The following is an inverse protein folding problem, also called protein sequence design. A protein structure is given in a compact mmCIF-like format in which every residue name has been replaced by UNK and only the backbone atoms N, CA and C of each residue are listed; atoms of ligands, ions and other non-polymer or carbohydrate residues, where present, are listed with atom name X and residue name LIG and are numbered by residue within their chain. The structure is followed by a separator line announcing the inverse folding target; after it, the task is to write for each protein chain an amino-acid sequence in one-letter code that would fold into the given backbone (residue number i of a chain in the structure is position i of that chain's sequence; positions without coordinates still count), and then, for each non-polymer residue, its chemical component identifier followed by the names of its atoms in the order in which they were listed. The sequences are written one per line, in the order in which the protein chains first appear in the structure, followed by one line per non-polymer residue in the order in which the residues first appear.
data_IF_983984344163
#
_entry.id   IF_983984344163
#
_cell.length_a   1.000
_cell.length_b   1.000
_cell.length_c   1.000
_cell.angle_alpha   90.00
_cell.angle_beta   90.00
_cell.angle_gamma   90.00
#
_symmetry.space_group_name_H-M   'P 1'
#
loop_
_entity.id
_entity.type
_entity.pdbx_description
1 polymer ?
#
# COMPACT_ATOMS: atom_id res chain seq x y z
N UNK A 1 32.72 -35.88 73.77
CA UNK A 1 33.44 -36.69 74.77
C UNK A 1 32.75 -38.27 74.02
N UNK A 2 33.85 -39.19 73.64
CA UNK A 2 34.00 -40.54 74.03
C UNK A 2 33.85 -40.85 72.21
N UNK A 3 34.40 -41.20 71.31
CA UNK A 3 35.36 -42.47 71.06
C UNK A 3 34.59 -44.30 70.85
N UNK A 4 35.13 -43.94 69.62
CA UNK A 4 35.71 -45.69 69.34
C UNK A 4 34.38 -46.67 69.24
N UNK A 5 34.66 -47.69 68.52
CA UNK A 5 35.87 -48.64 68.04
C UNK A 5 35.11 -49.41 66.65
N UNK A 6 35.87 -49.56 65.34
CA UNK A 6 36.29 -50.58 64.83
C UNK A 6 35.46 -52.16 65.57
N UNK A 7 34.79 -53.08 64.43
CA UNK A 7 35.97 -54.20 63.88
C UNK A 7 35.62 -54.73 62.46
N UNK A 8 36.34 -55.72 62.17
CA UNK A 8 36.56 -56.16 60.98
C UNK A 8 35.61 -57.49 60.91
N UNK A 9 35.48 -58.33 59.19
CA UNK A 9 35.33 -59.53 59.32
C UNK A 9 34.33 -60.20 58.43
N UNK A 10 35.50 -60.62 57.41
CA UNK A 10 35.01 -62.00 56.41
C UNK A 10 34.70 -61.64 55.07
N UNK A 11 35.59 -62.11 54.59
CA UNK A 11 35.09 -62.59 52.54
C UNK A 11 33.91 -63.80 52.42
N UNK A 12 33.50 -63.39 51.38
CA UNK A 12 32.86 -64.66 50.66
C UNK A 12 32.74 -64.69 49.37
N UNK A 13 33.76 -65.34 48.26
CA UNK A 13 33.13 -65.05 47.07
C UNK A 13 32.31 -65.49 46.33
N UNK A 14 31.40 -65.37 45.27
CA UNK A 14 31.03 -65.65 44.50
C UNK A 14 30.82 -65.06 43.42
N UNK A 15 31.36 -65.78 42.58
CA UNK A 15 31.42 -65.56 40.89
C UNK A 15 30.12 -65.32 39.99
N UNK A 16 29.70 -64.36 39.44
CA UNK A 16 28.44 -64.82 38.81
C UNK A 16 28.64 -64.04 37.61
N UNK A 17 28.80 -63.95 36.51
CA UNK A 17 29.13 -63.62 34.93
C UNK A 17 28.60 -62.38 34.61
N UNK A 18 29.55 -61.73 34.31
CA UNK A 18 29.22 -60.48 32.87
C UNK A 18 28.28 -61.00 31.36
N UNK A 19 26.97 -60.56 31.42
CA UNK A 19 26.18 -60.32 30.46
C UNK A 19 26.76 -58.15 30.03
N UNK A 20 27.55 -58.18 29.41
CA UNK A 20 27.99 -56.81 28.48
C UNK A 20 26.63 -56.65 27.64
N UNK A 21 25.28 -55.87 27.47
CA UNK A 21 24.54 -55.38 26.80
C UNK A 21 25.31 -53.98 26.44
N UNK A 22 25.81 -53.87 25.45
CA UNK A 22 26.57 -52.43 24.82
C UNK A 22 25.19 -51.77 24.31
N UNK A 23 24.25 -50.94 25.14
CA UNK A 23 23.91 -49.65 24.44
C UNK A 23 24.34 -48.75 23.89
N UNK A 24 24.40 -48.82 22.28
CA UNK A 24 25.07 -47.75 21.30
C UNK A 24 24.43 -46.70 21.30
N UNK A 25 24.74 -45.66 22.21
CA UNK A 25 23.36 -44.53 21.76
C UNK A 25 24.33 -43.91 20.42
N UNK A 26 23.86 -44.25 19.76
CA UNK A 26 23.30 -43.67 18.05
C UNK A 26 22.83 -42.06 18.49
N UNK A 27 23.58 -40.87 18.45
CA UNK A 27 23.54 -39.94 18.69
C UNK A 27 23.02 -39.08 17.25
N UNK A 28 21.83 -39.57 16.94
CA UNK A 28 21.42 -38.50 15.32
C UNK A 28 21.79 -37.31 15.75
N UNK A 29 23.09 -36.73 15.34
CA UNK A 29 23.46 -35.84 15.02
C UNK A 29 22.18 -34.88 13.77
N UNK A 30 21.13 -34.36 14.15
CA UNK A 30 20.21 -33.82 13.29
C UNK A 30 21.43 -32.84 12.59
N UNK A 31 21.46 -32.51 11.12
CA UNK A 31 22.19 -31.22 10.63
C UNK A 31 21.74 -30.29 11.16
N UNK A 32 22.95 -29.28 11.69
CA UNK A 32 22.57 -27.95 11.87
C UNK A 32 22.63 -27.57 10.22
N UNK A 33 20.83 -26.59 11.09
CA UNK A 33 20.59 -26.04 9.74
C UNK A 33 21.41 -24.95 8.85
N UNK A 34 22.05 -25.69 8.18
CA UNK A 34 22.52 -24.66 7.20
C UNK A 34 22.44 -23.14 7.24
N UNK A 35 23.14 -22.55 8.22
CA UNK A 35 23.08 -20.86 7.97
C UNK A 35 23.53 -20.32 6.34
N UNK A 36 22.20 -19.68 5.61
CA UNK A 36 22.86 -19.73 4.06
C UNK A 36 23.19 -18.47 4.34
N UNK A 37 24.41 -18.51 3.34
CA UNK A 37 25.25 -17.72 3.36
C UNK A 37 24.71 -16.30 3.05
N UNK A 38 24.83 -15.24 4.04
CA UNK A 38 24.52 -13.60 3.90
C UNK A 38 24.66 -12.94 2.66
N UNK A 39 24.02 -12.66 2.04
CA UNK A 39 24.12 -12.17 0.07
C UNK A 39 25.65 -11.16 0.61
N UNK A 40 26.21 -11.19 -0.54
CA UNK A 40 27.60 -10.30 -0.49
C UNK A 40 26.84 -8.92 -1.67
N UNK A 41 26.62 -8.25 -0.42
CA UNK A 41 25.42 -7.18 -0.84
C UNK A 41 26.40 -6.19 -1.72
N UNK A 42 26.24 -5.16 -2.84
CA UNK A 42 27.05 -4.58 -3.58
C UNK A 42 27.24 -3.19 -2.80
N UNK A 43 26.20 -2.77 -2.14
CA UNK A 43 26.14 -1.55 -1.70
C UNK A 43 25.30 -1.50 -0.74
N UNK A 44 25.84 -1.73 0.98
CA UNK A 44 25.30 -1.44 2.24
C UNK A 44 24.75 -0.22 2.45
N UNK A 45 25.38 0.71 2.28
CA UNK A 45 24.90 1.99 2.79
C UNK A 45 23.81 2.47 2.06
N UNK A 46 22.73 3.05 2.31
CA UNK A 46 21.40 3.26 1.33
C UNK A 46 20.42 4.46 1.92
N UNK A 47 20.17 4.64 1.35
CA UNK A 47 18.83 6.17 2.27
C UNK A 47 17.44 6.04 1.10
N UNK A 48 16.11 5.32 1.97
CA UNK A 48 14.85 5.32 1.09
C UNK A 48 14.02 6.73 1.74
N UNK A 49 13.18 7.03 0.77
CA UNK A 49 12.53 8.39 0.68
C UNK A 49 11.13 7.93 1.21
N UNK A 50 10.62 8.30 2.18
CA UNK A 50 9.09 7.99 2.50
C UNK A 50 7.84 9.45 2.64
N UNK A 51 6.43 9.27 2.76
CA UNK A 51 6.03 10.13 3.06
C UNK A 51 5.40 9.70 4.37
N UNK A 52 4.79 10.98 4.79
CA UNK A 52 4.14 10.77 6.81
C UNK A 52 2.62 9.63 6.39
N UNK A 53 2.48 8.78 5.78
CA UNK A 53 1.66 8.15 6.26
C UNK A 53 1.56 6.71 6.82
N UNK A 54 0.71 5.78 7.30
CA UNK A 54 0.79 4.93 7.76
C UNK A 54 1.54 3.66 7.02
N UNK A 55 0.82 3.68 5.78
CA UNK A 55 1.71 2.68 4.68
C UNK A 55 2.85 2.64 4.13
N UNK A 56 3.57 3.27 5.15
CA UNK A 56 5.03 3.22 5.30
C UNK A 56 5.37 2.45 6.58
N UNK A 57 4.70 1.94 7.05
CA UNK A 57 5.15 1.12 7.89
C UNK A 57 5.95 -0.24 7.76
N UNK A 58 6.25 -0.93 6.34
CA UNK A 58 7.03 -1.78 6.26
C UNK A 58 8.50 -1.33 6.59
N UNK A 59 8.73 -0.41 5.84
CA UNK A 59 10.03 0.48 5.94
C UNK A 59 10.32 0.80 7.42
N UNK A 60 9.37 1.18 8.45
CA UNK A 60 9.82 1.58 9.75
C UNK A 60 10.12 0.30 10.38
N UNK A 61 9.05 -0.59 10.11
CA UNK A 61 9.22 -2.14 11.01
C UNK A 61 10.30 -2.87 10.42
N UNK A 62 10.64 -2.86 9.17
CA UNK A 62 12.34 -3.60 8.90
C UNK A 62 13.55 -2.73 9.40
N UNK A 63 13.58 -1.14 9.58
CA UNK A 63 13.95 -0.52 10.54
C UNK A 63 14.42 -0.82 11.53
N UNK A 64 12.97 -0.99 12.42
CA UNK A 64 13.26 -0.70 13.87
C UNK A 64 13.75 -2.29 14.17
N UNK A 65 12.84 -3.08 13.90
CA UNK A 65 13.25 -4.79 13.44
C UNK A 65 14.37 -5.11 13.30
N UNK A 66 15.38 -4.22 12.75
CA UNK A 66 16.63 -5.24 12.43
C UNK A 66 16.93 -5.72 11.14
N UNK A 67 15.53 -5.55 10.62
CA UNK A 67 15.40 -7.20 9.33
C UNK A 67 16.87 -6.53 8.36
N UNK A 68 16.91 -4.74 8.06
CA UNK A 68 17.93 -4.32 7.11
C UNK A 68 19.39 -4.92 7.70
N UNK A 69 19.33 -5.01 8.64
CA UNK A 69 21.05 -5.09 9.11
C UNK A 69 21.29 -6.90 8.95
N UNK A 70 20.26 -7.43 9.64
CA UNK A 70 20.46 -8.93 9.31
C UNK A 70 20.39 -9.17 7.75
N UNK A 71 19.85 -8.45 7.01
CA UNK A 71 20.38 -8.38 5.48
C UNK A 71 21.92 -8.02 5.13
N UNK A 72 22.67 -7.15 6.22
CA UNK A 72 23.69 -6.66 5.93
C UNK A 72 23.80 -5.02 5.13
N UNK A 73 22.36 -4.37 5.45
CA UNK A 73 22.20 -2.80 5.05
C UNK A 73 22.19 -1.81 6.09
N UNK A 74 22.75 -0.78 5.60
CA UNK A 74 22.50 0.00 6.74
C UNK A 74 21.92 1.06 6.63
N UNK A 75 20.59 1.08 6.52
CA UNK A 75 19.56 1.92 5.91
C UNK A 75 18.94 3.40 6.57
N UNK A 76 18.74 4.54 6.20
CA UNK A 76 19.25 6.00 6.69
C UNK A 76 17.39 5.83 5.97
N UNK A 77 15.90 6.16 6.99
CA UNK A 77 15.28 6.17 6.65
C UNK A 77 14.99 8.22 6.20
N UNK A 78 14.30 9.33 5.92
CA UNK A 78 14.37 10.49 4.96
C UNK A 78 13.07 10.81 5.12
N UNK A 79 11.85 11.51 5.58
CA UNK A 79 11.04 12.08 5.16
C UNK A 79 10.65 13.11 4.47
N UNK A 80 10.02 12.68 3.11
CA UNK A 80 10.22 13.97 1.82
C UNK A 80 8.82 15.35 2.42
N UNK A 81 9.38 16.36 1.75
CA UNK A 81 7.84 17.01 1.40
C UNK A 81 6.74 16.62 1.16
N UNK A 82 6.74 15.84 0.20
CA UNK A 82 5.62 15.65 -0.73
C UNK A 82 6.47 14.88 -1.83
N UNK A 83 5.42 14.09 -3.13
CA UNK A 83 5.72 13.25 -4.02
C UNK A 83 6.43 13.35 -4.82
N UNK A 84 6.87 14.88 -5.72
CA UNK A 84 7.22 15.05 -6.15
C UNK A 84 8.66 15.04 -6.10
N UNK A 85 8.86 15.80 -4.52
CA UNK A 85 9.94 16.17 -4.38
C UNK A 85 10.91 14.82 -4.31
N UNK A 86 10.04 13.59 -3.62
CA UNK A 86 10.59 12.31 -3.29
C UNK A 86 10.98 11.66 -4.75
N UNK A 87 10.14 11.91 -5.72
CA UNK A 87 10.10 10.98 -7.08
C UNK A 87 11.77 11.74 -7.58
N UNK A 88 11.85 13.20 -7.36
CA UNK A 88 12.80 13.74 -7.82
C UNK A 88 14.53 13.05 -7.44
N UNK A 89 14.18 12.81 -6.24
CA UNK A 89 15.45 12.40 -5.48
C UNK A 89 15.45 10.90 -5.92
N UNK A 90 14.70 10.30 -5.83
CA UNK A 90 15.33 9.14 -6.09
C UNK A 90 15.49 8.66 -7.65
N UNK A 91 15.10 9.49 -8.68
CA UNK A 91 15.45 9.69 -9.85
C UNK A 91 16.67 10.78 -10.16
N UNK A 92 17.12 11.52 -9.42
CA UNK A 92 18.96 11.70 -9.23
C UNK A 92 19.40 11.07 -8.29
N UNK A 93 19.30 10.14 -7.87
CA UNK A 93 20.40 8.99 -7.25
C UNK A 93 20.36 9.86 -5.76
N UNK A 94 20.04 10.04 -5.52
CA UNK A 94 20.14 10.84 -3.86
C UNK A 94 19.34 9.99 -2.99
N UNK A 95 18.55 9.36 -2.96
CA UNK A 95 17.47 8.48 -2.80
C UNK A 95 17.93 6.70 -3.77
N UNK A 96 18.49 6.11 -2.93
CA UNK A 96 18.54 4.86 -3.46
C UNK A 96 16.98 4.33 -3.81
N UNK A 97 16.01 3.99 -3.12
CA UNK A 97 14.51 3.88 -2.80
C UNK A 97 13.71 4.42 -2.11
N UNK A 98 12.54 4.24 -2.30
CA UNK A 98 11.41 5.05 -1.94
C UNK A 98 9.82 4.55 -1.86
N UNK A 99 9.46 4.84 -0.80
CA UNK A 99 8.12 4.19 -0.94
C UNK A 99 7.40 5.62 -1.66
N UNK A 100 6.46 4.49 -2.99
CA UNK A 100 6.30 5.46 -3.67
C UNK A 100 4.51 5.16 -3.56
N UNK A 101 3.78 6.36 -4.60
CA UNK A 101 2.38 5.46 -5.17
C UNK A 101 2.94 5.01 -6.29
N UNK A 102 1.53 4.28 -6.61
CA UNK A 102 1.69 2.74 -7.35
C UNK A 102 1.92 3.19 -9.06
N UNK A 103 1.36 4.69 -9.37
CA UNK A 103 1.41 4.95 -10.37
C UNK A 103 2.54 5.66 -10.62
N UNK A 104 3.47 6.47 -9.91
CA UNK A 104 4.65 7.00 -10.08
C UNK A 104 5.72 6.62 -10.89
N UNK A 105 6.18 5.46 -10.52
CA UNK A 105 7.17 4.52 -11.42
C UNK A 105 6.43 4.29 -13.28
N UNK A 106 5.15 3.65 -13.33
CA UNK A 106 4.40 3.76 -14.65
C UNK A 106 4.35 5.37 -15.38
N UNK A 107 3.88 6.12 -14.99
CA UNK A 107 3.49 7.26 -15.58
C UNK A 107 5.49 8.39 -15.86
N UNK A 108 6.83 7.92 -15.02
CA UNK A 108 7.87 8.08 -15.16
C UNK A 108 8.13 7.42 -16.40
N UNK A 109 8.03 6.10 -16.18
CA UNK A 109 8.65 5.24 -17.72
C UNK A 109 7.81 5.56 -18.71
N UNK A 110 6.25 6.02 -18.56
CA UNK A 110 5.68 6.27 -20.29
C UNK A 110 6.26 8.09 -20.61
N UNK A 111 6.54 8.61 -19.31
CA UNK A 111 6.81 9.87 -19.63
C UNK A 111 5.76 11.00 -19.21
N UNK A 112 4.79 10.48 -18.66
CA UNK A 112 4.11 11.45 -18.10
C UNK A 112 4.32 12.32 -17.07
N UNK A 113 4.78 13.93 -17.21
CA UNK A 113 5.42 14.73 -15.76
C UNK A 113 7.43 14.48 -16.36
N UNK A 114 7.96 13.79 -15.63
CA UNK A 114 9.19 13.30 -15.73
C UNK A 114 8.97 11.97 -16.50
N UNK A 115 10.71 12.24 -17.04
CA UNK A 115 10.85 10.63 -17.75
C UNK A 115 11.64 9.92 -16.90
N UNK A 116 11.94 8.96 -16.49
CA UNK A 116 12.43 8.26 -15.84
C UNK A 116 12.10 6.34 -15.82
N UNK A 117 13.59 5.82 -16.07
CA UNK A 117 13.29 4.34 -15.34
C UNK A 117 12.72 3.54 -14.02
N UNK A 118 11.68 3.72 -13.40
CA UNK A 118 11.87 3.22 -12.16
C UNK A 118 11.18 2.06 -12.29
N UNK A 119 11.65 0.97 -11.52
CA UNK A 119 11.01 -0.50 -11.31
C UNK A 119 10.35 -0.47 -9.61
N UNK A 120 9.26 -1.48 -9.42
CA UNK A 120 8.92 -1.67 -8.41
C UNK A 120 9.38 -3.35 -7.88
N UNK A 121 10.02 -4.00 -7.28
CA UNK A 121 10.08 -5.29 -6.88
C UNK A 121 9.23 -5.36 -6.16
N UNK A 122 8.62 -4.76 -5.11
CA UNK A 122 7.51 -4.59 -3.97
C UNK A 122 6.29 -3.40 -3.78
N UNK A 123 4.95 -4.43 -4.05
CA UNK A 123 3.92 -3.60 -3.31
C UNK A 123 4.56 -3.65 -1.78
N UNK A 124 3.55 -2.12 -1.33
CA UNK A 124 3.87 -2.61 0.20
C UNK A 124 2.51 -2.69 0.82
N UNK A 125 0.71 -2.59 0.23
CA UNK A 125 0.30 -2.64 0.88
C UNK A 125 -0.76 -2.78 0.22
N UNK A 126 -1.83 -2.96 0.25
CA UNK A 126 -3.48 -3.18 -0.04
C UNK A 126 -4.44 -2.38 0.91
N UNK A 127 -5.24 -1.40 0.05
CA UNK A 127 -6.17 -0.29 0.85
C UNK A 127 -5.39 0.69 1.43
N UNK A 128 -6.41 0.82 2.97
CA UNK A 128 -5.59 2.37 3.47
C UNK A 128 -5.66 3.86 3.19
N UNK A 129 -6.76 3.93 2.38
CA UNK A 129 -6.75 5.24 1.75
C UNK A 129 -8.42 5.38 2.21
N UNK A 130 -9.09 6.81 2.39
CA UNK A 130 -10.37 7.13 2.57
C UNK A 130 -10.66 8.42 2.26
N UNK A 131 -11.88 8.67 1.47
CA UNK A 131 -12.32 10.30 0.94
C UNK A 131 -13.41 10.66 2.38
N UNK A 132 -12.83 11.75 2.98
CA UNK A 132 -13.35 12.64 3.98
C UNK A 132 -13.69 13.86 3.47
N UNK A 133 -15.36 14.20 3.81
CA UNK A 133 -16.03 15.61 3.42
C UNK A 133 -16.34 16.32 4.88
N UNK A 134 -16.06 17.40 4.63
CA UNK A 134 -16.48 19.15 5.23
C UNK A 134 -17.73 18.41 6.35
N UNK A 135 -17.89 18.99 7.85
CA UNK A 135 -18.87 18.78 8.21
C UNK A 135 -19.97 19.63 7.48
N UNK A 136 -20.08 20.31 6.64
CA UNK A 136 -20.83 20.96 5.86
C UNK A 136 -21.27 20.24 4.93
N UNK A 137 -20.60 19.95 3.96
CA UNK A 137 -20.97 18.74 2.78
C UNK A 137 -21.48 17.52 3.62
N UNK A 138 -21.22 17.28 4.55
CA UNK A 138 -21.28 16.31 5.45
C UNK A 138 -23.00 16.29 5.85
N UNK A 139 -23.34 17.46 6.56
CA UNK A 139 -24.56 17.94 6.98
C UNK A 139 -25.48 17.80 5.71
N UNK A 140 -25.14 17.97 4.86
CA UNK A 140 -25.79 18.01 3.53
C UNK A 140 -26.00 16.92 2.81
N UNK A 141 -25.37 15.98 2.64
CA UNK A 141 -25.43 14.56 2.86
C UNK A 141 -26.41 13.78 3.20
N UNK A 142 -25.93 13.77 4.55
CA UNK A 142 -26.28 12.80 5.85
C UNK A 142 -28.19 12.42 5.34
N UNK A 143 -28.43 13.59 5.57
CA UNK A 143 -30.04 12.68 5.34
C UNK A 143 -30.94 12.55 4.22
N UNK A 144 -30.32 12.52 3.28
CA UNK A 144 -30.37 11.19 1.86
C UNK A 144 -30.25 10.10 2.16
N UNK A 145 -29.10 9.54 2.97
CA UNK A 145 -28.01 8.61 2.67
C UNK A 145 -29.38 7.49 3.74
N UNK A 146 -29.44 6.23 3.31
CA UNK A 146 -29.86 5.10 4.22
C UNK A 146 -29.40 4.70 5.58
N UNK A 147 -30.27 4.82 6.38
CA UNK A 147 -29.76 3.87 7.82
C UNK A 147 -29.87 3.07 8.21
N UNK A 148 -28.92 2.29 8.58
CA UNK A 148 -29.05 0.70 10.04
C UNK A 148 -29.91 0.87 10.70
N UNK A 149 -30.39 -0.53 11.01
CA UNK A 149 -31.39 -0.18 12.31
C UNK A 149 -30.85 0.25 13.80
N UNK A 150 -29.80 0.59 13.69
CA UNK A 150 -29.14 1.10 14.79
C UNK A 150 -28.90 2.83 14.69
N UNK A 151 -29.48 3.40 13.32
CA UNK A 151 -29.70 4.56 12.92
C UNK A 151 -28.24 5.12 12.59
N UNK A 152 -27.46 4.66 12.14
CA UNK A 152 -25.94 5.00 11.76
C UNK A 152 -26.18 5.16 10.22
N UNK A 153 -25.69 5.73 9.37
CA UNK A 153 -25.35 5.56 8.27
C UNK A 153 -24.79 4.33 7.75
N UNK A 154 -25.62 3.87 6.66
CA UNK A 154 -25.85 2.20 5.60
C UNK A 154 -24.56 3.16 4.74
N UNK A 155 -23.32 2.11 4.87
CA UNK A 155 -22.01 1.91 4.46
C UNK A 155 -22.29 0.92 2.78
N UNK A 156 -21.82 0.56 1.58
CA UNK A 156 -21.15 2.01 1.00
C UNK A 156 -21.42 3.45 1.04
N UNK A 157 -21.43 4.72 1.04
CA UNK A 157 -21.84 5.60 0.89
C UNK A 157 -21.66 6.06 -0.66
N UNK A 158 -22.31 6.12 -1.62
CA UNK A 158 -21.91 6.59 -2.61
C UNK A 158 -21.91 7.72 -3.22
N UNK A 159 -21.58 8.61 -4.07
CA UNK A 159 -20.99 9.63 -4.53
C UNK A 159 -22.38 10.24 -5.17
N UNK A 160 -23.41 9.07 -5.40
CA UNK A 160 -25.27 10.08 -5.36
C UNK A 160 -25.56 10.60 -4.55
N UNK A 161 -25.07 10.96 -3.25
CA UNK A 161 -25.40 11.57 -2.41
C UNK A 161 -24.75 12.77 -1.92
N UNK A 162 -23.51 12.97 -2.81
CA UNK A 162 -22.59 13.58 -3.11
C UNK A 162 -23.19 15.12 -4.15
N UNK A 163 -23.71 14.46 -5.31
CA UNK A 163 -24.25 15.46 -6.75
C UNK A 163 -24.82 16.30 -5.74
N UNK A 164 -26.30 16.20 -5.41
CA UNK A 164 -27.03 17.31 -5.26
C UNK A 164 -26.55 18.10 -4.89
N UNK A 165 -24.83 18.66 -4.02
CA UNK A 165 -24.40 19.27 -3.34
C UNK A 165 -23.62 19.75 -4.06
N UNK A 166 -22.94 19.41 -5.05
CA UNK A 166 -22.42 19.95 -6.23
C UNK A 166 -22.83 20.61 -6.83
N UNK A 167 -24.05 19.90 -7.58
CA UNK A 167 -25.66 20.66 -8.66
C UNK A 167 -25.55 21.87 -7.38
N UNK A 168 -25.47 22.09 -6.37
CA UNK A 168 -26.03 23.20 -5.33
C UNK A 168 -24.62 24.56 -5.73
N UNK A 169 -23.67 24.08 -5.65
CA UNK A 169 -22.43 24.46 -5.34
C UNK A 169 -22.43 25.28 -6.58
N UNK A 170 -22.82 24.58 -7.40
CA UNK A 170 -22.55 25.12 -8.85
C UNK A 170 -23.77 25.83 -9.88
N UNK A 171 -24.74 25.90 -9.36
CA UNK A 171 -25.74 26.90 -9.08
C UNK A 171 -25.73 28.31 -8.41
N UNK A 172 -24.73 28.27 -7.26
CA UNK A 172 -24.10 29.38 -6.63
C UNK A 172 -23.20 30.34 -7.56
N UNK A 173 -23.21 29.35 -8.76
CA UNK A 173 -21.27 29.84 -8.79
C UNK A 173 -20.22 29.74 -8.18
N UNK A 174 -20.25 28.84 -7.61
CA UNK A 174 -18.85 28.11 -6.57
C UNK A 174 -18.63 27.18 -7.14
N UNK A 175 -17.03 27.18 -7.57
CA UNK A 175 -16.65 26.12 -7.63
C UNK A 175 -16.24 24.64 -6.22
N UNK A 176 -17.02 23.56 -6.86
CA UNK A 176 -17.05 22.36 -5.63
C UNK A 176 -15.50 21.56 -5.84
N UNK A 177 -14.47 22.32 -4.89
CA UNK A 177 -13.01 21.67 -4.85
C UNK A 177 -12.67 20.64 -4.13
N UNK A 178 -12.31 19.46 -4.10
CA UNK A 178 -11.47 18.68 -3.62
C UNK A 178 -9.85 18.31 -3.62
N UNK A 179 -9.67 17.64 -2.62
CA UNK A 179 -8.06 17.57 -2.67
C UNK A 179 -7.75 16.33 -2.86
N UNK A 180 -6.41 16.03 -3.51
CA UNK A 180 -5.73 14.68 -3.95
C UNK A 180 -4.25 14.70 -3.69
N UNK A 181 -3.76 13.70 -3.78
CA UNK A 181 -2.06 14.03 -3.09
C UNK A 181 -1.27 14.02 -4.37
N UNK A 182 -1.32 13.61 -5.32
CA UNK A 182 -0.82 13.58 -6.90
C UNK A 182 -1.38 13.30 -8.09
N UNK A 183 -1.16 13.41 -9.14
CA UNK A 183 -2.10 13.18 -10.37
C UNK A 183 -1.91 11.87 -10.84
N UNK A 184 -1.37 11.34 -10.00
CA UNK A 184 -0.62 9.87 -10.66
C UNK A 184 -1.04 8.73 -9.46
N UNK A 185 -1.73 9.52 -8.38
CA UNK A 185 -1.86 8.46 -7.48
C UNK A 185 -3.51 7.72 -6.98
N UNK A 186 -3.59 6.65 -6.38
CA UNK A 186 -4.60 5.90 -6.19
C UNK A 186 -5.79 7.01 -5.85
N UNK A 187 -5.36 7.54 -4.88
CA UNK A 187 -6.06 8.91 -4.11
C UNK A 187 -6.94 9.12 -5.43
N UNK A 188 -5.94 10.00 -6.01
CA UNK A 188 -6.61 10.98 -7.64
C UNK A 188 -7.32 10.13 -7.86
N UNK A 189 -7.19 8.45 -8.34
CA UNK A 189 -8.39 7.59 -8.86
C UNK A 189 -9.28 7.11 -8.30
N UNK A 190 -9.01 6.85 -7.58
CA UNK A 190 -10.38 6.09 -6.26
C UNK A 190 -11.01 7.77 -6.11
N UNK A 191 -10.66 8.68 -6.21
CA UNK A 191 -11.75 9.94 -6.50
C UNK A 191 -12.58 9.80 -7.11
N UNK A 192 -11.98 10.59 -8.36
CA UNK A 192 -12.24 9.86 -9.71
C UNK A 192 -13.34 9.03 -9.85
N UNK A 193 -12.97 7.58 -9.43
CA UNK A 193 -14.15 6.93 -9.72
C UNK A 193 -14.92 6.37 -8.77
N UNK A 194 -15.00 6.89 -7.61
CA UNK A 194 -16.08 7.07 -6.81
C UNK A 194 -16.72 8.44 -7.49
N UNK A 195 -16.72 9.51 -7.52
CA UNK A 195 -16.99 10.69 -8.31
C UNK A 195 -17.92 9.86 -9.63
N UNK A 196 -17.10 9.44 -10.35
CA UNK A 196 -17.66 9.41 -11.62
C UNK A 196 -18.75 8.47 -11.55
N UNK A 197 -19.01 7.38 -10.55
CA UNK A 197 -19.74 6.39 -10.38
C UNK A 197 -20.92 7.01 -9.72
N UNK A 198 -21.09 8.04 -9.05
CA UNK A 198 -21.95 8.67 -8.22
C UNK A 198 -22.65 9.80 -9.53
N UNK A 199 -22.10 10.11 -10.99
CA UNK A 199 -22.85 10.61 -12.37
C UNK A 199 -21.90 12.06 -12.36
N UNK A 200 -20.90 12.27 -11.06
CA UNK A 200 -19.93 13.31 -11.11
C UNK A 200 -18.82 13.36 -11.94
N UNK A 201 -18.92 14.44 -12.92
CA UNK A 201 -17.42 14.72 -13.76
C UNK A 201 -16.26 14.65 -13.14
N UNK A 202 -15.06 14.21 -12.77
CA UNK A 202 -14.45 14.92 -12.15
C UNK A 202 -13.08 15.88 -12.56
N UNK A 203 -13.39 15.85 -13.93
CA UNK A 203 -12.18 16.12 -15.21
C UNK A 203 -11.42 15.37 -15.88
N UNK A 204 -10.56 16.06 -16.84
CA UNK A 204 -9.96 15.32 -18.04
C UNK A 204 -8.51 15.97 -18.22
N UNK A 205 -7.45 15.27 -17.95
CA UNK A 205 -6.45 15.70 -18.42
C UNK A 205 -6.30 15.92 -20.15
N UNK A 206 -5.26 16.65 -20.53
CA UNK A 206 -4.93 16.50 -21.90
C UNK A 206 -3.64 17.35 -21.99
N UNK A 207 -3.18 16.57 -23.69
CA UNK A 207 -1.36 17.14 -23.62
C UNK A 207 -1.45 18.89 -23.56
N UNK A 208 -2.45 19.91 -23.65
CA UNK A 208 -2.29 20.88 -23.80
C UNK A 208 -3.00 21.82 -22.45
N UNK A 209 -3.38 20.49 -21.63
CA UNK A 209 -3.75 20.98 -20.14
C UNK A 209 -3.93 19.73 -19.33
N UNK A 210 -2.89 20.11 -18.38
CA UNK A 210 -2.66 18.77 -17.45
C UNK A 210 -3.43 19.38 -16.10
N UNK A 211 -4.64 20.45 -15.93
CA UNK A 211 -4.65 20.19 -14.54
C UNK A 211 -5.52 19.15 -14.23
N UNK A 212 -6.42 18.10 -14.98
CA UNK A 212 -6.83 17.29 -15.30
C UNK A 212 -8.59 18.01 -14.70
N UNK A 213 -9.09 19.13 -15.10
CA UNK A 213 -10.24 19.87 -14.50
C UNK A 213 -10.92 20.14 -16.23
N UNK A 214 -10.70 19.71 -17.02
CA UNK A 214 -11.44 19.50 -17.83
C UNK A 214 -12.73 18.93 -17.96
N UNK A 215 -13.60 19.88 -18.57
CA UNK A 215 -15.27 19.39 -17.99
C UNK A 215 -16.02 18.71 -17.06
N UNK A 216 -15.19 19.30 -15.76
CA UNK A 216 -15.06 18.91 -14.69
C UNK A 216 -16.22 19.61 -13.60
N UNK A 217 -17.10 18.43 -13.13
CA UNK A 217 -18.16 19.30 -12.28
C UNK A 217 -17.44 19.25 -10.28
N UNK A 218 -16.29 18.33 -9.94
CA UNK A 218 -15.96 18.71 -8.96
C UNK A 218 -14.56 18.77 -9.19
N UNK A 219 -13.52 19.85 -8.57
CA UNK A 219 -12.26 20.53 -9.40
C UNK A 219 -11.37 19.47 -8.51
N UNK A 220 -10.16 18.68 -8.03
CA UNK A 220 -9.22 18.09 -8.02
C UNK A 220 -7.74 19.00 -7.81
N UNK A 221 -7.56 19.31 -6.63
CA UNK A 221 -5.96 20.26 -6.45
C UNK A 221 -5.29 18.89 -5.98
N UNK A 222 -3.75 18.73 -5.93
CA UNK A 222 -2.66 18.80 -5.30
C UNK A 222 -2.51 19.05 -3.69
N UNK A 223 -2.26 17.93 -2.83
CA UNK A 223 -2.34 18.61 -1.14
C UNK A 223 -1.83 17.81 -0.92
N UNK A 224 -0.56 17.91 0.02
CA UNK A 224 0.09 16.83 0.76
C UNK A 224 -0.80 16.44 1.24
N UNK A 225 -0.34 15.02 2.12
CA UNK A 225 -1.19 14.23 2.69
C UNK A 225 -0.99 15.19 4.62
N UNK A 226 -0.07 15.54 4.96
CA UNK A 226 -0.18 15.94 6.62
C UNK A 226 -0.75 17.26 6.44
N UNK A 227 -1.18 18.01 5.14
CA UNK A 227 -1.87 19.53 4.90
C UNK A 227 -3.52 19.03 5.08
N UNK A 228 -3.77 17.69 4.40
CA UNK A 228 -5.17 17.83 4.23
C UNK A 228 -5.84 18.34 5.40
N UNK A 229 -5.94 17.54 6.50
CA UNK A 229 -7.10 18.33 7.49
C UNK A 229 -6.81 20.06 7.62
N UNK A 230 -5.63 20.38 7.70
CA UNK A 230 -5.78 22.01 7.27
C UNK A 230 -6.33 22.33 6.49
N UNK A 231 -6.20 21.77 5.61
CA UNK A 231 -7.22 22.46 4.07
C UNK A 231 -7.77 22.23 3.95
N UNK A 232 -8.71 21.58 4.53
CA UNK A 232 -10.20 21.25 4.78
C UNK A 232 -10.80 21.88 5.77
N UNK A 233 -10.31 21.77 6.88
CA UNK A 233 -10.51 22.51 8.00
C UNK A 233 -10.49 24.37 7.44
N UNK A 234 -9.59 24.81 6.88
CA UNK A 234 -9.63 26.33 5.70
C UNK A 234 -10.36 26.84 5.02
N UNK A 235 -11.26 25.87 4.61
CA UNK A 235 -12.60 26.09 3.38
C UNK A 235 -11.63 26.10 2.12
N UNK A 236 -10.15 25.46 2.28
CA UNK A 236 -10.25 25.72 0.81
C UNK A 236 -10.35 24.59 -0.23
N UNK A 237 -11.13 23.32 0.34
CA UNK A 237 -11.15 22.04 0.04
C UNK A 237 -12.51 21.99 0.77
N UNK A 238 -13.69 21.10 -0.04
CA UNK A 238 -14.77 20.47 0.79
C UNK A 238 -14.95 18.98 1.37
N UNK A 239 -13.60 18.66 0.58
CA UNK A 239 -13.54 17.10 0.88
C UNK A 239 -11.87 16.71 0.48
N UNK A 240 -11.23 15.71 0.71
CA UNK A 240 -10.23 14.90 -0.31
C UNK A 240 -10.10 13.20 -0.07
N UNK A 241 -9.45 12.88 -1.17
CA UNK A 241 -9.09 11.24 -1.03
C UNK A 241 -7.25 11.48 -0.16
N UNK A 242 -7.12 10.93 1.02
CA UNK A 242 -6.11 10.47 1.37
C UNK A 242 -5.59 9.01 2.18
N UNK A 243 -4.39 8.62 2.32
CA UNK A 243 -4.10 7.77 3.24
C UNK A 243 -4.28 7.94 4.52
N UNK A 244 -4.13 6.81 5.61
CA UNK A 244 -4.07 7.43 7.24
C UNK A 244 -3.10 7.79 7.28
N UNK A 245 -3.13 8.00 8.43
CA UNK A 245 -4.01 8.70 9.37
C UNK A 245 -4.91 10.19 9.42
N UNK A 246 -5.08 10.75 7.99
CA UNK A 246 -4.90 12.10 8.02
C UNK A 246 -6.71 11.96 7.63
N UNK A 247 -7.60 11.01 7.44
CA UNK A 247 -9.01 10.78 7.53
C UNK A 247 -9.38 10.53 9.42
N UNK A 248 -8.59 9.51 9.94
CA UNK A 248 -8.55 9.40 11.57
C UNK A 248 -8.73 11.06 12.14
N UNK A 249 -7.66 11.59 11.57
CA UNK A 249 -7.75 13.26 12.58
C UNK A 249 -7.98 14.10 11.91
N UNK A 250 -8.92 14.07 10.97
CA UNK A 250 -10.57 14.86 10.89
C UNK A 250 -11.47 14.54 11.77
N UNK A 251 -11.64 13.40 11.46
CA UNK A 251 -11.98 12.95 12.98
C UNK A 251 -11.97 12.99 14.34
N UNK A 252 -10.86 13.11 14.68
CA UNK A 252 -10.57 13.17 15.97
C UNK A 252 -10.17 14.90 16.05
N UNK A 253 -9.71 15.59 15.31
CA UNK A 253 -9.97 17.08 15.60
C UNK A 253 -11.60 17.58 15.28
N UNK A 254 -12.83 16.70 15.16
CA UNK A 254 -14.12 16.82 14.52
C UNK A 254 -14.46 18.20 12.99
N UNK A 255 -13.47 18.05 11.92
CA UNK A 255 -13.74 18.82 11.41
C UNK A 255 -14.11 18.40 9.84
N UNK A 256 -14.15 16.85 9.68
CA UNK A 256 -14.28 16.16 8.74
C UNK A 256 -14.87 14.90 9.03
N UNK A 257 -15.69 14.04 8.08
CA UNK A 257 -16.23 13.02 8.36
C UNK A 257 -16.06 12.15 7.23
N UNK A 258 -15.05 10.78 7.07
CA UNK A 258 -14.49 10.16 6.31
C UNK A 258 -16.49 9.16 5.49
N UNK A 259 -16.53 9.81 4.24
CA UNK A 259 -17.66 8.82 3.98
C UNK A 259 -17.61 7.52 3.14
N UNK A 260 -16.24 7.31 2.97
CA UNK A 260 -15.95 6.04 2.14
C UNK A 260 -14.78 5.00 2.25
N UNK A 261 -14.05 4.35 2.38
CA UNK A 261 -13.16 3.88 2.49
C UNK A 261 -12.49 3.41 1.34
N UNK A 262 -11.50 3.21 0.93
CA UNK A 262 -10.91 2.65 -0.70
C UNK A 262 -11.55 1.14 -0.85
N UNK A 263 -11.49 0.45 0.36
CA UNK A 263 -11.96 -1.29 0.33
C UNK A 263 -13.23 -1.18 0.14
N UNK A 264 -13.86 -0.20 0.43
CA UNK A 264 -15.67 0.07 0.21
C UNK A 264 -15.46 -0.02 -1.57
N UNK A 265 -14.45 1.31 -2.30
CA UNK A 265 -14.27 1.54 -3.28
C UNK A 265 -14.24 0.53 -4.21
N UNK A 266 -13.03 -0.39 -4.08
CA UNK A 266 -12.52 -1.69 -4.56
C UNK A 266 -11.68 -2.35 -3.29
N UNK A 267 -12.41 -3.53 -2.72
CA UNK A 267 -12.66 -4.10 -2.22
C UNK A 267 -10.41 -4.92 -2.63
N UNK A 268 -9.43 -4.70 -1.77
CA UNK A 268 -8.12 -5.69 -1.52
C UNK A 268 -7.52 -4.88 -2.88
N UNK A 269 -7.60 -2.98 -2.71
CA UNK A 269 -6.73 -2.44 -3.82
C UNK A 269 -5.74 -1.92 -3.52
N UNK A 270 -4.61 -2.47 -4.47
CA UNK A 270 -3.24 -1.89 -4.28
C UNK A 270 -2.92 -0.82 -4.50
N UNK A 271 -1.97 -0.29 -3.17
CA UNK A 271 -1.94 1.43 -3.24
C UNK A 271 -0.05 1.54 -3.04
N UNK A 272 0.34 1.31 -2.23
CA UNK A 272 1.84 2.05 -2.70
C UNK A 272 3.05 0.82 -3.05
N UNK A 273 4.11 1.24 -3.50
CA UNK A 273 4.95 0.37 -3.92
C UNK A 273 6.43 0.92 -3.42
N UNK A 274 7.39 0.06 -3.30
CA UNK A 274 8.56 0.18 -3.26
C UNK A 274 9.41 0.35 -4.46
N UNK A 275 9.63 1.74 -4.66
CA UNK A 275 10.74 2.05 -6.02
C UNK A 275 11.76 2.29 -6.01
N UNK A 276 12.94 1.95 -7.58
CA UNK A 276 14.25 1.86 -7.30
C UNK A 276 14.09 2.49 -8.55
N UNK A 277 15.45 2.90 -8.94
CA UNK A 277 15.76 3.05 -10.53
C UNK A 277 16.24 1.90 -11.03
N UNK A 278 15.76 1.55 -12.51
CA UNK A 278 16.52 0.12 -13.24
C UNK A 278 17.82 0.12 -13.15
N UNK A 279 18.42 0.69 -13.45
CA UNK A 279 19.90 0.67 -13.87
C UNK A 279 20.89 0.30 -11.98
N UNK A 280 19.85 1.00 -10.75
CA UNK A 280 20.80 0.54 -9.47
C UNK A 280 19.98 -0.87 -9.11
N UNK A 281 19.07 -1.19 -9.52
CA UNK A 281 18.76 -2.92 -9.91
C UNK A 281 19.81 -3.67 -10.82
N UNK A 282 20.12 -3.24 -11.56
CA UNK A 282 20.71 -3.84 -12.66
C UNK A 282 22.53 -3.89 -11.74
N UNK A 283 22.80 -2.92 -11.44
CA UNK A 283 24.63 -2.77 -10.64
C UNK A 283 24.04 -3.53 -9.81
N UNK A 284 23.48 -3.10 -8.80
CA UNK A 284 23.37 -4.37 -7.26
C UNK A 284 22.42 -5.07 -7.06
N UNK A 285 22.52 -6.32 -7.63
CA UNK A 285 21.17 -7.28 -7.76
C UNK A 285 21.36 -7.91 -6.41
N UNK A 286 21.90 -8.37 -5.28
CA UNK A 286 22.14 -8.91 -4.71
C UNK A 286 21.67 -7.68 -3.38
N UNK A 287 21.88 -6.19 -3.57
CA UNK A 287 21.60 -5.44 -2.48
C UNK A 287 19.69 -4.85 -2.53
N UNK A 288 19.70 -5.53 -3.84
CA UNK A 288 18.31 -5.29 -4.22
C UNK A 288 17.26 -6.20 -3.50
N UNK A 289 17.81 -7.83 -3.71
CA UNK A 289 17.00 -8.86 -3.27
C UNK A 289 17.11 -9.09 -1.39
N UNK A 290 18.51 -8.41 -0.88
CA UNK A 290 18.29 -7.54 0.34
C UNK A 290 17.34 -7.14 0.98
N UNK A 291 17.12 -5.55 0.60
CA UNK A 291 16.22 -4.61 0.18
C UNK A 291 14.94 -5.83 0.26
N UNK A 292 14.66 -6.35 -0.49
CA UNK A 292 12.95 -6.90 -0.89
C UNK A 292 12.58 -7.41 0.23
N UNK A 293 13.74 -8.93 0.64
CA UNK A 293 13.82 -9.56 1.51
C UNK A 293 13.45 -8.86 2.73
N UNK A 294 13.81 -7.88 3.53
CA UNK A 294 14.11 -7.08 5.06
C UNK A 294 12.29 -6.71 4.40
N UNK A 295 12.10 -6.10 3.80
CA UNK A 295 10.51 -5.93 3.48
C UNK A 295 9.28 -7.15 3.63
N UNK A 296 10.08 -7.86 2.95
CA UNK A 296 8.99 -9.08 3.06
C UNK A 296 8.82 -9.32 4.45
N UNK A 297 9.89 -9.47 5.28
CA UNK A 297 9.84 -10.05 6.66
C UNK A 297 9.07 -8.63 7.39
N UNK A 298 8.97 -7.83 7.43
CA UNK A 298 8.39 -6.86 7.81
C UNK A 298 6.96 -6.71 7.72
N UNK A 299 6.51 -7.08 6.21
CA UNK A 299 5.29 -7.11 6.04
C UNK A 299 4.77 -8.57 6.46
N UNK A 300 5.04 -9.60 7.22
CA UNK A 300 5.07 -10.38 7.48
C UNK A 300 4.33 -10.56 9.25
N UNK A 301 5.60 -9.82 9.73
CA UNK A 301 5.34 -9.32 10.83
C UNK A 301 4.17 -8.45 11.09
N UNK A 302 3.84 -7.18 10.52
CA UNK A 302 2.46 -7.09 10.29
C UNK A 302 1.50 -7.60 10.10
N UNK A 303 1.11 -8.51 9.53
CA UNK A 303 0.31 -9.09 9.04
C UNK A 303 -0.15 -10.29 10.24
N UNK A 304 0.94 -11.02 10.95
CA UNK A 304 0.80 -12.39 11.66
C UNK A 304 -0.15 -12.40 12.71
N UNK A 305 -0.34 -13.45 13.18
CA UNK A 305 -1.30 -13.64 14.12
C UNK A 305 -2.91 -12.70 14.52
N UNK A 306 -3.12 -12.61 12.59
CA UNK A 306 -4.55 -11.75 13.14
C UNK A 306 -4.17 -10.31 13.41
N UNK A 307 -3.21 -9.99 12.89
CA UNK A 307 -2.49 -8.42 13.14
C UNK A 307 -1.99 -8.10 14.91
N UNK A 308 -1.69 -9.14 15.75
CA UNK A 308 -1.26 -9.00 16.87
C UNK A 308 -0.21 -7.85 17.35
N UNK A 309 0.27 -7.69 16.17
CA UNK A 309 1.73 -6.60 16.39
C UNK A 309 1.11 -5.08 16.06
N UNK A 310 0.05 -4.78 15.47
CA UNK A 310 -0.21 -3.41 14.86
C UNK A 310 0.07 -2.43 16.12
N UNK A 311 -0.90 -2.64 17.25
CA UNK A 311 -0.22 -1.79 18.47
C UNK A 311 1.17 -1.52 18.55
N UNK A 312 1.83 -2.62 18.64
CA UNK A 312 3.66 -1.92 18.65
C UNK A 312 4.05 -1.15 17.52
N UNK A 313 3.49 -1.52 16.14
CA UNK A 313 3.32 -1.09 14.65
C UNK A 313 3.11 0.65 15.18
N UNK A 314 1.90 1.06 15.99
CA UNK A 314 1.36 2.33 16.18
C UNK A 314 2.42 3.09 16.92
N UNK A 315 2.73 2.32 18.00
CA UNK A 315 3.62 3.31 18.90
C UNK A 315 4.94 3.26 18.34
N UNK A 316 5.56 2.79 17.41
CA UNK A 316 6.67 3.12 16.40
C UNK A 316 6.55 3.81 15.26
N UNK A 317 5.13 3.80 14.44
CA UNK A 317 4.73 5.12 13.15
C UNK A 317 4.30 6.58 14.28
N UNK A 318 4.33 6.43 15.79
CA UNK A 318 3.58 7.42 16.20
C UNK A 318 4.73 7.98 16.41
N UNK A 319 6.26 8.13 16.13
CA UNK A 319 7.08 7.87 16.89
C UNK A 319 7.62 9.56 15.12
N UNK A 320 8.33 10.95 15.93
CA UNK A 320 8.24 12.08 14.92
C UNK A 320 9.11 11.51 14.17
N UNK A 321 10.22 10.57 13.93
CA UNK A 321 11.13 10.34 13.18
C UNK A 321 10.18 9.57 11.56
N UNK A 322 9.05 9.29 11.81
CA UNK A 322 8.05 8.28 10.90
C UNK A 322 6.85 9.38 11.04
N UNK A 323 5.92 8.63 11.15
CA UNK A 323 4.18 9.27 10.72
C UNK A 323 4.06 10.88 11.98
N UNK A 324 4.30 10.32 12.87
CA UNK A 324 4.53 11.28 13.78
C UNK A 324 3.07 11.74 14.11
N UNK A 325 2.21 11.06 13.78
CA UNK A 325 0.80 11.39 14.26
C UNK A 325 0.44 10.91 16.13
N UNK A 326 -0.48 11.24 16.67
CA UNK A 326 -0.97 10.39 17.71
C UNK A 326 -1.49 9.64 17.86
N UNK A 327 -0.59 8.59 18.60
CA UNK A 327 -1.04 7.21 18.41
C UNK A 327 -2.36 6.50 18.54
N UNK A 328 -3.50 7.45 19.56
CA UNK A 328 -4.49 6.82 19.39
C UNK A 328 -5.40 7.08 17.71
N UNK A 329 -4.71 8.14 17.20
CA UNK A 329 -5.02 8.75 16.13
C UNK A 329 -4.89 7.03 14.84
N UNK A 330 -3.63 6.86 15.12
CA UNK A 330 -3.06 6.11 14.18
C UNK A 330 -3.87 4.37 14.58
N UNK A 331 -3.95 4.09 15.60
CA UNK A 331 -4.91 2.96 16.29
C UNK A 331 -6.11 2.67 15.22
N UNK A 332 -6.76 4.00 15.12
CA UNK A 332 -7.94 4.15 14.61
C UNK A 332 -8.31 3.28 13.08
N UNK A 333 -7.29 2.76 12.48
CA UNK A 333 -7.17 2.43 11.28
C UNK A 333 -5.99 1.33 11.17
N UNK A 334 -5.29 1.38 11.75
CA UNK A 334 -3.98 0.34 11.96
C UNK A 334 -4.24 -1.09 12.53
N UNK A 335 -5.68 -1.16 13.72
CA UNK A 335 -6.07 -1.69 14.36
C UNK A 335 -6.89 -2.99 13.99
N UNK A 336 -7.62 -2.76 12.63
CA UNK A 336 -8.76 -3.13 12.30
C UNK A 336 -9.91 -2.96 12.11
N UNK A 337 -9.75 -1.95 12.66
CA UNK A 337 -11.24 -0.59 12.80
C UNK A 337 -11.06 0.08 12.21
N UNK A 338 -12.24 1.34 11.99
CA UNK A 338 -12.06 2.57 11.16
C UNK A 338 -13.63 3.52 11.76
N UNK A 339 -13.24 4.45 12.25
CA UNK A 339 -14.02 5.52 12.66
C UNK A 339 -14.45 6.54 11.74
N UNK A 340 -15.65 6.44 11.25
CA UNK A 340 -16.55 7.39 10.38
C UNK A 340 -16.96 9.04 10.63
N UNK A 341 -17.17 8.71 11.90
CA UNK A 341 -18.21 9.82 12.54
C UNK A 341 -17.50 9.46 14.44
N UNK A 342 -17.23 10.80 14.54
CA UNK A 342 -16.97 10.85 15.99
C UNK A 342 -17.84 10.02 16.81
N UNK A 343 -17.35 8.85 17.25
CA UNK A 343 -18.54 7.41 17.89
C UNK A 343 -18.65 6.47 17.29
N UNK A 344 -18.73 6.70 15.94
CA UNK A 344 -19.34 5.84 15.13
C UNK A 344 -18.06 4.83 14.40
N UNK A 345 -17.57 3.89 15.64
CA UNK A 345 -16.11 3.25 14.98
C UNK A 345 -16.54 2.00 14.67
N UNK A 346 -16.01 1.17 13.40
CA UNK A 346 -16.68 0.02 12.90
C UNK A 346 -15.44 -0.91 12.76
N UNK A 347 -15.60 -2.42 12.69
CA UNK A 347 -14.68 -3.40 12.39
C UNK A 347 -14.34 -3.30 11.02
N UNK A 348 -12.92 -2.78 10.46
CA UNK A 348 -12.85 -3.18 9.23
C UNK A 348 -11.48 -3.92 8.93
N UNK A 349 -11.61 -4.98 9.49
CA UNK A 349 -10.19 -5.96 9.76
C UNK A 349 -9.23 -5.69 8.30
N UNK A 350 -9.75 -5.94 7.57
CA UNK A 350 -8.57 -5.27 6.16
C UNK A 350 -8.31 -4.25 5.59
N UNK A 351 -8.73 -3.08 6.35
CA UNK A 351 -8.65 -1.78 6.11
C UNK A 351 -6.95 -1.48 5.63
N UNK A 352 -6.51 -2.06 5.86
CA UNK A 352 -4.70 -1.82 5.72
C UNK A 352 -4.29 -3.39 5.86
N UNK A 353 -3.69 -3.89 4.97
CA UNK A 353 -3.33 -4.81 4.84
C UNK A 353 -1.83 -5.14 3.95
N UNK A 354 -0.72 -5.60 4.96
CA UNK A 354 0.65 -5.62 4.30
C UNK A 354 1.17 -6.61 3.60
N UNK A 355 0.45 -8.33 4.51
CA UNK A 355 1.14 -9.18 3.61
C UNK A 355 0.34 -10.09 3.15
N UNK A 356 -1.06 -10.23 4.18
CA UNK A 356 -2.15 -11.08 3.33
C UNK A 356 -2.56 -11.01 2.29
N UNK A 357 -3.33 -11.82 1.40
CA UNK A 357 -4.15 -11.80 0.22
C UNK A 357 -2.53 -11.71 -1.06
N UNK A 358 -1.46 -11.86 -0.74
CA UNK A 358 -0.13 -11.46 -1.36
C UNK A 358 -0.35 -10.19 -1.71
N UNK A 359 -0.60 -9.47 -1.21
CA UNK A 359 -0.38 -7.96 -1.01
C UNK A 359 1.04 -7.44 -1.45
N UNK A 360 2.13 -7.86 -1.22
CA UNK A 360 3.75 -7.45 -1.14
C UNK A 360 4.00 -7.84 -2.87
N UNK A 361 3.41 -8.66 -3.13
CA UNK A 361 3.37 -9.65 -4.75
C UNK A 361 3.09 -8.58 -5.87
N UNK A 362 4.08 -7.54 -6.31
CA UNK A 362 3.77 -6.90 -7.93
C UNK A 362 3.03 -7.16 -9.03
N UNK A 363 1.59 -8.06 -9.13
CA UNK A 363 0.82 -8.02 -9.99
C UNK A 363 1.13 -7.13 -11.11
N UNK A 364 1.18 -7.59 -12.11
CA UNK A 364 0.99 -6.70 -13.69
C UNK A 364 -0.69 -6.58 -13.79
N UNK A 365 -1.09 -6.98 -13.28
CA UNK A 365 -2.78 -6.37 -13.26
C UNK A 365 -2.55 -5.49 -12.36
N UNK A 366 -1.80 -5.20 -11.29
CA UNK A 366 -2.21 -3.89 -10.16
C UNK A 366 -1.95 -2.87 -11.53
N UNK A 367 -0.49 -2.82 -11.71
CA UNK A 367 0.06 -1.47 -12.87
C UNK A 367 -0.60 -1.14 -13.85
N UNK A 368 -1.24 -2.76 -14.47
CA UNK A 368 -2.39 -2.23 -15.96
C UNK A 368 -3.48 -1.43 -14.76
N UNK A 369 -4.29 -2.00 -14.11
CA UNK A 369 -5.64 -1.08 -13.72
C UNK A 369 -5.04 0.84 -13.75
N UNK A 370 -3.52 0.98 -13.02
CA UNK A 370 -3.18 2.28 -13.07
C UNK A 370 -3.02 3.21 -14.24
N UNK A 371 -2.25 1.80 -15.38
CA UNK A 371 -2.58 2.81 -16.86
C UNK A 371 -3.84 2.75 -17.68
N UNK A 372 -4.96 2.30 -17.17
CA UNK A 372 -6.10 2.34 -17.34
C UNK A 372 -7.21 2.90 -17.18
N UNK A 373 -6.28 3.85 -15.79
CA UNK A 373 -7.13 5.02 -15.49
C UNK A 373 -5.95 6.51 -15.42
N UNK A 374 -5.32 6.57 -15.76
CA UNK A 374 -4.08 7.46 -16.60
C UNK A 374 -4.88 7.33 -18.09
N UNK A 375 -5.34 6.29 -18.50
CA UNK A 375 -5.90 6.52 -20.05
C UNK A 375 -7.75 6.87 -19.97
N UNK A 376 -8.34 6.63 -19.07
CA UNK A 376 -10.02 7.47 -18.85
C UNK A 376 -9.92 8.44 -18.21
N UNK A 377 -8.38 8.94 -18.02
CA UNK A 377 -8.55 10.23 -17.51
C UNK A 377 -7.82 11.36 -18.50
N UNK A 378 -7.10 11.07 -19.29
CA UNK A 378 -6.31 11.37 -20.49
C UNK A 378 -4.86 11.63 -20.34
N UNK A 379 -4.15 11.13 -19.19
CA UNK A 379 -2.83 10.85 -19.13
C UNK A 379 -1.81 10.30 -19.93
N UNK A 380 -2.99 9.35 -20.53
CA UNK A 380 -2.29 8.76 -21.67
C UNK A 380 -3.19 9.28 -22.60
N UNK A 381 -3.28 10.05 -23.51
CA UNK A 381 -3.80 11.32 -24.53
C UNK A 381 -4.20 9.81 -25.35
N UNK A 382 -3.08 9.42 -26.36
CA UNK A 382 -3.40 8.53 -27.36
C UNK A 382 -3.75 7.12 -27.40
N UNK A 383 -4.80 6.58 -28.08
CA UNK A 383 -5.42 5.41 -27.98
C UNK A 383 -3.99 3.84 -28.19
N UNK A 384 -3.94 3.05 -27.51
CA UNK A 384 -3.31 2.44 -27.38
C UNK A 384 -4.02 0.45 -27.24
N UNK A 385 -3.14 -0.38 -27.70
CA UNK A 385 -3.58 -1.30 -27.63
C UNK A 385 -3.12 -2.14 -26.53
N UNK A 386 -3.87 -3.41 -26.63
CA UNK A 386 -3.63 -4.05 -24.83
C UNK A 386 -2.04 -4.48 -24.61
N UNK A 387 -1.60 -4.95 -25.71
CA UNK A 387 -0.29 -5.41 -25.42
C UNK A 387 0.53 -4.40 -24.85
N UNK A 388 0.38 -3.09 -25.31
CA UNK A 388 1.00 -1.61 -24.80
C UNK A 388 1.11 -1.89 -23.20
N UNK A 389 -0.18 -2.16 -22.73
CA UNK A 389 -0.85 -1.85 -21.21
C UNK A 389 0.42 -2.93 -20.41
N UNK A 390 0.32 -4.53 -21.54
CA UNK A 390 1.16 -5.18 -20.77
C UNK A 390 2.92 -5.38 -20.58
N UNK A 391 3.12 -4.58 -21.73
CA UNK A 391 4.86 -4.41 -22.09
C UNK A 391 5.04 -3.48 -20.89
N UNK A 392 4.59 -2.01 -20.71
CA UNK A 392 4.70 -1.18 -19.90
C UNK A 392 4.86 -1.51 -18.58
N UNK A 393 3.73 -2.49 -18.11
CA UNK A 393 3.71 -3.63 -16.91
C UNK A 393 4.57 -4.44 -16.27
N UNK A 394 5.34 -5.10 -17.41
CA UNK A 394 6.22 -5.52 -17.67
C UNK A 394 7.64 -5.02 -17.10
N UNK A 395 7.76 -4.12 -17.73
CA UNK A 395 8.93 -2.92 -17.74
C UNK A 395 8.86 -2.46 -16.26
N UNK A 396 7.74 -2.28 -15.47
CA UNK A 396 7.91 -1.37 -14.14
C UNK A 396 8.20 -2.66 -13.26
N UNK A 397 7.03 -3.31 -13.11
CA UNK A 397 6.93 -4.35 -12.07
C UNK A 397 7.67 -5.71 -12.24
N UNK A 398 8.55 -5.91 -11.04
CA UNK A 398 9.68 -6.72 -11.14
C UNK A 398 9.05 -8.09 -9.76
N UNK A 399 8.42 -8.86 -10.67
CA UNK A 399 7.84 -10.15 -9.96
C UNK A 399 8.77 -10.75 -9.62
N UNK A 400 9.87 -11.44 -10.41
CA UNK A 400 10.80 -12.26 -10.61
C UNK A 400 11.91 -11.88 -9.49
N UNK A 401 12.10 -10.71 -8.97
CA UNK A 401 13.03 -10.56 -7.64
C UNK A 401 12.37 -10.55 -6.21
N UNK A 402 11.30 -9.91 -6.89
CA UNK A 402 9.91 -10.55 -5.75
C UNK A 402 9.86 -12.25 -5.25
N UNK A 403 9.66 -13.59 -6.44
CA UNK A 403 10.12 -14.10 -5.92
C UNK A 403 11.47 -15.34 -5.49
N UNK A 404 12.27 -14.33 -6.51
CA UNK A 404 13.61 -14.79 -5.73
C UNK A 404 14.19 -14.16 -4.27
N UNK A 405 13.61 -13.13 -3.88
CA UNK A 405 13.81 -12.92 -2.40
C UNK A 405 13.06 -14.01 -1.60
N UNK A 406 11.40 -13.68 -1.71
CA UNK A 406 10.82 -14.70 -1.32
C UNK A 406 11.14 -16.02 -1.35
N UNK A 407 12.12 -16.57 -1.85
CA UNK A 407 12.67 -18.41 -2.18
C UNK A 407 13.46 -18.31 -1.00
N UNK A 408 14.56 -17.33 -1.09
CA UNK A 408 15.43 -17.10 -0.02
C UNK A 408 15.12 -17.47 1.58
N UNK A 409 13.99 -16.23 1.55
CA UNK A 409 13.64 -16.26 2.86
C UNK A 409 13.07 -17.86 3.42
N UNK A 410 12.45 -18.41 2.43
CA UNK A 410 12.17 -19.87 2.92
C UNK A 410 13.07 -20.61 2.97
N UNK A 411 13.99 -20.66 2.44
CA UNK A 411 14.99 -21.80 2.55
C UNK A 411 16.06 -21.24 3.83
N UNK A 412 15.70 -20.15 4.04
CA UNK A 412 16.26 -19.62 5.60
C UNK A 412 15.31 -19.60 6.51
N UNK A 413 13.80 -20.15 6.53
CA UNK A 413 13.20 -20.23 7.47
C UNK A 413 12.23 -19.04 8.05
N UNK A 414 12.87 -17.96 7.20
CA UNK A 414 11.83 -16.49 7.65
C UNK A 414 10.26 -16.75 7.20
N UNK A 415 9.90 -17.62 6.37
CA UNK A 415 8.72 -17.36 5.56
C UNK A 415 8.03 -18.96 5.16
N UNK A 416 6.80 -19.27 4.94
CA UNK A 416 6.71 -20.45 4.39
C UNK A 416 6.39 -20.64 2.71
N UNK A 417 6.58 -21.70 2.45
CA UNK A 417 6.12 -22.17 1.07
C UNK A 417 4.63 -21.61 0.64
N UNK A 418 3.76 -21.83 1.85
CA UNK A 418 2.32 -21.33 1.42
C UNK A 418 1.50 -19.72 1.14
N UNK A 419 2.95 -18.69 1.87
CA UNK A 419 2.99 -17.49 1.70
C UNK A 419 2.81 -16.91 0.35
N UNK A 420 3.28 -17.21 -0.26
CA UNK A 420 3.54 -17.10 -1.72
C UNK A 420 2.70 -17.84 -2.93
N UNK A 421 3.23 -16.36 -3.89
CA UNK A 421 2.32 -16.96 -5.36
C UNK A 421 3.08 -17.63 -6.45
N UNK A 422 3.56 -18.70 -5.85
CA UNK A 422 4.32 -19.39 -6.75
C UNK A 422 4.31 -19.83 -8.62
N UNK A 423 2.65 -20.43 -8.36
CA UNK A 423 2.55 -20.67 -9.67
C UNK A 423 1.36 -19.88 -10.47
N UNK A 424 1.71 -18.22 -10.41
CA UNK A 424 0.78 -17.15 -10.69
C UNK A 424 1.62 -16.46 -12.06
N UNK A 425 0.98 -16.44 -12.77
CA UNK A 425 1.46 -15.84 -13.91
C UNK A 425 1.79 -14.05 -14.00
N UNK A 426 1.42 -13.75 -13.15
CA UNK A 426 1.29 -12.44 -12.70
C UNK A 426 -0.11 -11.30 -12.57
N UNK A 427 -0.83 -12.44 -12.30
CA UNK A 427 -2.55 -11.84 -13.16
C UNK A 427 -3.11 -11.80 -12.02
N UNK A 428 -3.92 -11.09 -11.65
CA UNK A 428 -4.79 -11.43 -10.75
C UNK A 428 -6.22 -11.92 -11.55
N UNK A 429 -7.07 -13.00 -10.38
CA UNK A 429 -8.67 -13.00 -11.26
C UNK A 429 -9.16 -11.96 -11.70
N UNK A 430 -9.68 -12.00 -12.17
CA UNK A 430 -11.16 -10.69 -12.40
C UNK A 430 -11.55 -10.41 -11.38
N UNK A 431 -11.51 -8.68 -11.06
CA UNK A 431 -11.90 -8.33 -9.65
C UNK A 431 -13.02 -7.70 -10.22
N UNK A 432 -14.56 -8.11 -9.29
CA UNK A 432 -15.51 -8.24 -9.26
C UNK A 432 -16.01 -7.37 -8.22
N UNK A 433 -15.39 -6.48 -6.90
CA UNK A 433 -16.13 -6.11 -5.61
C UNK A 433 -15.58 -4.64 -6.04
N UNK A 434 -15.97 -4.04 -7.18
CA UNK A 434 -16.20 -2.28 -7.53
C UNK A 434 -17.49 -1.97 -6.43
N UNK A 435 -17.50 -1.02 -6.38
CA UNK A 435 -18.95 -0.02 -5.66
C UNK A 435 -19.63 -0.03 -7.03
N UNK A 436 -19.24 0.41 -8.43
CA UNK A 436 -20.12 0.50 -9.20
C UNK A 436 -20.45 -0.67 -10.15
N UNK A 437 -20.46 -2.03 -9.77
CA UNK A 437 -20.25 -3.78 -10.19
C UNK A 437 -19.68 -3.57 -11.46
N UNK A 438 -19.03 -3.08 -11.96
CA UNK A 438 -17.63 -3.41 -12.76
C UNK A 438 -16.13 -3.98 -12.81
N UNK A 439 -16.56 -5.22 -13.71
CA UNK A 439 -15.35 -6.17 -13.33
C UNK A 439 -13.58 -5.42 -14.48
N UNK A 440 -13.11 -5.70 -13.13
CA UNK A 440 -11.86 -5.41 -14.23
C UNK A 440 -10.79 -6.56 -13.97
N UNK A 441 -10.64 -6.99 -15.51
CA UNK A 441 -9.89 -8.00 -16.17
C UNK A 441 -8.14 -7.48 -16.68
N UNK A 442 -7.44 -7.85 -16.00
CA UNK A 442 -5.86 -7.00 -16.04
C UNK A 442 -5.49 -7.49 -17.30
N UNK A 443 -6.53 -8.68 -18.30
CA UNK A 443 -5.55 -9.18 -19.66
C UNK A 443 -6.26 -8.38 -20.59
N UNK A 444 -7.40 -6.98 -19.88
CA UNK A 444 -8.63 -6.69 -20.91
C UNK A 444 -8.51 -5.25 -20.68
N UNK A 445 -7.50 -5.09 -20.80
CA UNK A 445 -7.53 -3.31 -20.56
C UNK A 445 -8.66 -2.55 -21.53
N UNK A 446 -8.61 -2.48 -22.31
CA UNK A 446 -9.21 -1.47 -23.55
C UNK A 446 -10.74 -1.72 -23.13
N UNK A 447 -11.14 -3.20 -22.97
CA UNK A 447 -12.40 -3.60 -22.90
C UNK A 447 -13.08 -2.57 -21.43
N UNK A 448 -11.97 -2.72 -20.34
CA UNK A 448 -12.17 -2.17 -18.94
C UNK A 448 -12.89 -0.68 -19.47
N UNK A 449 -11.53 0.01 -19.92
CA UNK A 449 -11.99 1.30 -20.28
C UNK A 449 -13.15 1.55 -20.88
N UNK A 450 -13.55 0.67 -21.77
CA UNK A 450 -14.81 1.19 -22.37
C UNK A 450 -16.56 0.82 -21.47
N UNK A 451 -16.08 -0.10 -20.61
CA UNK A 451 -17.26 -0.12 -19.63
C UNK A 451 -17.50 1.31 -18.91
N UNK A 452 -17.22 2.31 -18.57
CA UNK A 452 -17.32 3.07 -18.17
C UNK A 452 -18.62 4.03 -18.40
N UNK A 453 -19.14 4.79 -17.92
CA UNK A 453 -20.11 6.01 -18.69
C UNK A 453 -19.38 7.29 -18.66
N UNK A 454 -18.43 7.14 -17.41
CA UNK A 454 -17.75 8.59 -17.71
C UNK A 454 -16.30 8.49 -17.64
N UNK A 455 -15.80 8.73 -18.29
CA UNK A 455 -14.39 8.66 -18.98
C UNK A 455 -14.22 8.48 -20.21
N UNK A 456 -12.84 9.06 -20.88
CA UNK A 456 -12.41 8.12 -22.75
C UNK A 456 -12.72 7.15 -22.86
N UNK A 457 -13.31 6.79 -24.36
CA UNK A 457 -13.10 5.18 -24.36
C UNK A 457 -11.41 5.11 -24.63
N UNK A 458 -11.49 3.70 -25.49
CA UNK A 458 -10.28 3.45 -25.31
C UNK A 458 -9.33 4.15 -26.78
N UNK A 459 -10.72 4.05 -28.13
CA UNK A 459 -10.19 5.19 -29.12
C UNK A 459 -10.66 6.93 -28.88
N UNK A 460 -10.89 7.23 -27.91
CA UNK A 460 -11.45 9.09 -27.61
C UNK A 460 -10.01 9.18 -27.05
N UNK A 461 -10.00 10.79 -27.56
CA UNK A 461 -8.68 11.38 -26.75
C UNK A 461 -9.87 13.33 -26.43
N UNK A 462 -8.91 13.74 -25.91
CA UNK A 462 -9.21 15.18 -25.17
C UNK A 462 -8.75 16.17 -25.79
N UNK A 463 -9.40 17.02 -26.85
CA UNK A 463 -8.71 17.94 -27.54
C UNK A 463 -10.01 19.68 -27.02
N UNK A 464 -8.75 20.19 -26.66
CA UNK A 464 -9.30 21.99 -25.83
C UNK A 464 -10.56 21.54 -24.71
N UNK A 465 -11.61 21.66 -24.63
CA UNK A 465 -12.83 21.02 -23.96
C UNK A 465 -13.54 20.76 -24.50
N UNK A 466 -13.44 19.52 -25.11
CA UNK A 466 -14.07 18.37 -26.51
C UNK A 466 -13.22 17.52 -26.02
N UNK A 467 -14.01 16.30 -26.08
CA UNK A 467 -14.18 14.33 -26.21
C UNK A 467 -14.18 14.61 -27.59
N UNK A 468 -13.24 13.85 -28.12
CA UNK A 468 -13.25 13.15 -29.89
C UNK A 468 -12.73 11.73 -30.06
N UNK A 469 -13.61 11.39 -30.54
CA UNK A 469 -13.53 10.19 -31.37
C UNK A 469 -12.49 9.91 -32.65
#
# INVERSE_FOLDING_TARGET
MHLRTRDKGRAGKVTALMAAAGFALAAFLAPAPAMADMLDVEKDELKFGFIKLTDMAPLAIAYEKGYFEDEGLFVTLEPQANWKVLLDRVITGELDGAHMLAGQPLAATIGFGTKAHIVTPFSMDLNGNGITVSNEVWAMMKPHIPKMADGRPQHPIKADYLKPVVEQFKAEGKPFKMGMVFPVSTHNYELRYWLAAGGIHPGFYSTDNISGQILADAFLSVTPPPQMPATLEAGTIYGYCVGEPWNQQAVFKGIGVPVITDYEIWKDNPEKVFGIRADFAEKYPNTALAMVKAMIRAAIWLDENDNANRMEAVEILAKPAYVGADAEVIANSMTGTFEYEKGDKRPVPDFNVFFRYHATYPYYSDAIWYLTQMRRWGQIAEPRDDAWYHEVAKKVYQPALYLKAARMLVEEGHAKESDFPWQTDGYRPPQKEFIDGVVFDGRKPNAYIDSFPIGLKAKQTVAGNAVVN
#
